data_IF_213149548997
#
_entry.id   IF_213149548997
#
_cell.length_a   1.000
_cell.length_b   1.000
_cell.length_c   1.000
_cell.angle_alpha   90.00
_cell.angle_beta   90.00
_cell.angle_gamma   90.00
#
_symmetry.space_group_name_H-M   'P 1'
#
loop_
_entity.id
_entity.type
_entity.pdbx_description
1 polymer ?
#
# COMPACT_ATOMS: atom_id res chain seq x y z
N UNK A 1 1.14 -14.59 8.18
CA UNK A 1 -0.14 -13.33 8.38
C UNK A 1 -0.71 -13.91 7.70
N UNK A 2 -2.17 -14.66 7.75
CA UNK A 2 -2.84 -15.54 6.34
C UNK A 2 -3.55 -14.05 5.31
N UNK A 3 -3.28 -14.04 4.39
CA UNK A 3 -4.11 -13.47 3.29
C UNK A 3 -3.99 -14.55 2.17
N UNK A 4 -4.59 -15.52 2.12
CA UNK A 4 -4.73 -16.50 1.53
C UNK A 4 -6.36 -16.70 0.59
N UNK A 5 -6.90 -15.70 0.59
CA UNK A 5 -8.31 -15.43 -0.37
C UNK A 5 -7.86 -14.46 -1.54
N UNK A 6 -8.76 -15.46 -3.19
CA UNK A 6 -9.18 -15.06 -4.03
C UNK A 6 -7.85 -14.93 -5.03
N UNK A 7 -8.99 -15.49 -6.73
CA UNK A 7 -7.87 -15.36 -7.81
C UNK A 7 -6.90 -16.15 -7.77
N UNK A 8 -7.16 -17.09 -9.11
CA UNK A 8 -5.89 -18.34 -9.46
C UNK A 8 -5.38 -17.03 -10.66
N UNK A 9 -4.67 -16.05 -10.21
CA UNK A 9 -3.92 -15.62 -11.13
C UNK A 9 -2.27 -16.08 -10.98
N UNK A 10 -1.68 -16.99 -11.63
CA UNK A 10 -0.16 -17.60 -11.20
C UNK A 10 0.83 -16.77 -11.43
N UNK A 11 1.41 -16.78 -10.43
CA UNK A 11 2.96 -16.09 -10.49
C UNK A 11 2.95 -14.48 -10.57
N UNK A 12 2.07 -13.65 -10.17
CA UNK A 12 1.90 -12.06 -10.49
C UNK A 12 3.13 -11.70 -9.16
N UNK A 13 4.01 -11.07 -10.03
CA UNK A 13 5.47 -10.32 -9.70
C UNK A 13 5.48 -9.04 -9.24
N UNK A 14 4.08 -8.21 -9.86
CA UNK A 14 4.18 -6.86 -9.81
C UNK A 14 2.62 -6.33 -9.47
N UNK A 15 2.76 -5.72 -8.53
CA UNK A 15 1.38 -5.17 -8.66
C UNK A 15 0.92 -3.80 -8.41
N UNK A 16 0.27 -2.92 -9.67
CA UNK A 16 0.69 -1.82 -9.64
C UNK A 16 -0.69 -1.03 -9.46
N UNK A 17 -1.04 -0.51 -8.34
CA UNK A 17 -1.95 0.70 -8.10
C UNK A 17 -2.04 1.92 -8.48
N UNK A 18 -2.74 2.13 -9.86
CA UNK A 18 -2.50 3.75 -10.68
C UNK A 18 -3.65 4.25 -10.05
N UNK A 19 -4.55 3.96 -9.28
CA UNK A 19 -5.29 4.63 -8.69
C UNK A 19 -5.28 4.23 -7.16
N UNK A 20 -5.52 5.06 -6.37
CA UNK A 20 -5.53 3.76 -4.86
C UNK A 20 -7.24 3.99 -5.08
N UNK A 21 -7.41 2.42 -4.67
CA UNK A 21 -8.37 1.59 -4.26
C UNK A 21 -9.59 2.91 -3.13
N UNK A 22 -10.96 2.28 -3.28
CA UNK A 22 -12.04 3.25 -2.26
C UNK A 22 -11.72 2.52 -1.16
N UNK A 23 -11.09 1.86 -0.67
CA UNK A 23 -11.17 1.10 0.53
C UNK A 23 -9.63 0.63 0.89
N UNK A 24 -9.08 0.57 1.96
CA UNK A 24 -8.03 0.31 2.58
C UNK A 24 -8.02 -1.63 2.65
N UNK A 25 -9.32 -1.96 3.23
CA UNK A 25 -9.65 -3.97 3.08
C UNK A 25 -9.16 -3.95 0.99
N UNK A 26 -9.27 -3.22 -0.10
CA UNK A 26 -9.51 -3.71 -1.04
C UNK A 26 -8.15 -3.15 -1.13
N UNK A 27 -7.75 -2.13 -0.78
CA UNK A 27 -6.24 -2.09 -1.02
C UNK A 27 -5.08 -3.42 -0.73
N UNK A 28 -5.32 -4.18 0.60
CA UNK A 28 -4.50 -4.98 1.40
C UNK A 28 -4.62 -6.41 0.25
N UNK A 29 -6.45 -6.58 -0.14
CA UNK A 29 -6.85 -7.17 -0.83
C UNK A 29 -6.44 -7.24 -2.42
N UNK A 30 -5.74 -6.46 -2.82
CA UNK A 30 -5.36 -6.42 -4.06
C UNK A 30 -3.68 -6.50 -4.13
N UNK A 31 -3.02 -6.52 -2.65
CA UNK A 31 -1.49 -5.85 -2.72
C UNK A 31 -0.96 -7.80 -2.50
N UNK A 32 -2.37 -8.23 -1.73
CA UNK A 32 -1.99 -9.49 -1.57
C UNK A 32 -1.85 -10.76 -2.68
N UNK A 33 -2.08 -10.25 -3.82
CA UNK A 33 -2.06 -11.26 -5.22
C UNK A 33 -0.75 -11.46 -5.24
N UNK A 34 0.35 -10.74 -4.63
CA UNK A 34 1.83 -10.96 -4.97
C UNK A 34 2.51 -11.68 -3.82
N UNK A 35 3.71 -12.23 -3.93
CA UNK A 35 4.21 -12.50 -3.03
C UNK A 35 4.09 -14.39 -2.57
N UNK A 36 3.47 -14.68 -2.77
CA UNK A 36 2.89 -16.27 -3.09
C UNK A 36 4.53 -17.27 -2.76
N UNK A 37 4.04 -18.05 -2.22
CA UNK A 37 4.86 -19.92 -1.83
C UNK A 37 6.60 -19.38 -1.48
N UNK A 38 7.16 -18.14 -0.73
CA UNK A 38 8.00 -17.59 -0.39
C UNK A 38 9.04 -16.37 -1.95
N UNK A 39 8.17 -16.37 -3.12
CA UNK A 39 8.61 -15.41 -3.74
C UNK A 39 8.74 -14.35 -3.35
N UNK A 40 9.26 -12.82 -3.51
CA UNK A 40 9.23 -12.13 -3.33
C UNK A 40 7.93 -11.31 -4.24
N UNK A 41 7.11 -10.60 -4.02
CA UNK A 41 6.31 -9.47 -4.62
C UNK A 41 6.18 -8.59 -4.40
N UNK A 42 6.04 -7.34 -5.47
CA UNK A 42 6.17 -5.69 -5.31
C UNK A 42 4.62 -5.26 -5.38
N UNK A 43 4.24 -4.56 -4.67
CA UNK A 43 3.21 -3.35 -4.88
C UNK A 43 4.10 -1.94 -4.88
N UNK A 44 3.11 -1.51 -5.89
CA UNK A 44 3.22 0.19 -6.19
C UNK A 44 1.93 0.60 -6.59
N UNK A 45 1.82 1.54 -5.43
CA UNK A 45 0.43 2.31 -5.53
C UNK A 45 1.02 3.96 -5.66
N UNK A 46 0.24 4.49 -6.55
CA UNK A 46 -0.08 5.60 -6.97
C UNK A 46 -1.08 6.51 -5.49
N UNK A 47 -0.41 7.58 -4.66
CA UNK A 47 -0.80 8.06 -4.06
C UNK A 47 -1.18 9.68 -3.93
N UNK A 48 -1.76 10.08 -3.80
CA UNK A 48 -2.30 11.46 -3.83
C UNK A 48 -3.01 12.55 -3.07
N UNK A 49 -3.09 13.88 -2.82
CA UNK A 49 -3.90 14.34 -1.87
C UNK A 49 -5.28 14.15 -1.91
N UNK A 50 -5.51 14.12 -2.97
CA UNK A 50 -7.05 13.31 -2.81
C UNK A 50 -7.69 11.87 -1.88
N UNK A 51 -6.28 11.12 -1.91
CA UNK A 51 -6.69 9.47 -0.93
C UNK A 51 -6.01 10.25 0.32
N UNK A 52 -5.58 11.18 0.64
CA UNK A 52 -4.90 11.44 2.18
C UNK A 52 -6.07 11.16 3.18
N UNK A 53 -7.21 11.19 3.19
CA UNK A 53 -7.97 10.80 4.20
C UNK A 53 -7.33 8.91 4.63
N UNK A 54 -6.58 8.41 3.76
CA UNK A 54 -6.55 6.93 4.12
C UNK A 54 -4.80 6.82 4.27
N UNK A 55 -4.15 8.03 4.17
CA UNK A 55 -2.81 8.20 4.59
C UNK A 55 -2.65 7.60 5.70
N UNK A 56 -3.43 8.25 6.79
CA UNK A 56 -2.90 7.72 8.37
C UNK A 56 -3.42 6.35 8.78
N UNK A 57 -4.26 5.75 8.59
CA UNK A 57 -4.01 4.11 8.37
C UNK A 57 -3.58 2.61 7.28
N UNK A 58 -3.16 3.69 6.39
CA UNK A 58 -1.69 3.21 5.36
C UNK A 58 -0.62 3.21 6.02
N UNK A 59 -0.31 4.49 6.33
CA UNK A 59 1.15 4.75 7.19
C UNK A 59 1.01 3.16 8.46
N UNK A 60 -0.06 3.37 8.97
CA UNK A 60 -0.02 2.32 10.43
C UNK A 60 -0.13 0.62 9.91
N UNK A 61 -0.89 0.45 8.81
CA UNK A 61 -0.43 -0.92 7.80
C UNK A 61 1.29 -1.10 7.14
N UNK A 62 1.56 -0.17 6.42
CA UNK A 62 2.83 0.18 6.52
C UNK A 62 4.14 -0.40 7.53
N UNK A 63 3.69 0.73 8.52
CA UNK A 63 4.98 0.51 9.81
C UNK A 63 4.49 -0.59 10.74
N UNK A 64 3.81 -1.21 10.48
CA UNK A 64 3.26 -2.55 11.21
C UNK A 64 3.65 -3.86 10.43
N UNK A 65 3.57 -3.70 8.73
CA UNK A 65 4.33 -4.57 8.15
C UNK A 65 5.89 -4.43 8.56
N UNK A 66 6.55 -3.60 8.75
CA UNK A 66 8.21 -3.38 8.85
C UNK A 66 8.32 -2.62 7.48
N UNK A 67 7.52 -1.94 6.62
CA UNK A 67 7.91 -1.72 4.95
C UNK A 67 8.79 -0.32 5.44
N UNK A 68 9.33 -0.28 3.81
CA UNK A 68 9.89 1.33 4.15
C UNK A 68 8.53 2.26 3.62
N UNK A 69 8.07 3.40 4.83
CA UNK A 69 7.38 4.60 4.34
C UNK A 69 8.10 5.46 3.83
N UNK A 70 7.35 6.16 2.91
CA UNK A 70 7.97 7.80 2.07
C UNK A 70 7.56 8.53 3.64
N UNK A 71 8.45 9.64 3.42
CA UNK A 71 8.26 10.50 4.50
C UNK A 71 7.06 11.35 4.24
N UNK A 72 6.87 11.78 2.85
CA UNK A 72 5.26 12.48 2.36
C UNK A 72 4.44 11.97 3.16
N UNK A 73 4.18 10.18 2.77
CA UNK A 73 3.26 9.70 3.67
C UNK A 73 3.17 9.67 4.97
N UNK A 74 4.46 9.68 5.39
CA UNK A 74 4.10 9.75 6.97
C UNK A 74 3.60 11.13 7.74
N UNK A 75 4.17 12.11 6.92
CA UNK A 75 4.25 13.61 7.34
C UNK A 75 2.23 13.62 7.01
N UNK A 76 1.59 13.21 5.97
CA UNK A 76 0.00 12.90 5.73
C UNK A 76 -0.29 12.18 6.49
N UNK A 77 0.04 11.29 7.63
CA UNK A 77 -0.39 10.08 8.53
C UNK A 77 -0.21 10.85 9.57
N UNK A 78 0.87 11.50 9.80
CA UNK A 78 1.20 12.17 11.29
C UNK A 78 0.37 13.36 11.60
N UNK A 79 -0.32 14.26 10.21
CA UNK A 79 -1.10 15.25 10.38
C UNK A 79 -0.19 16.16 10.08
N UNK A 80 0.88 16.31 9.64
CA UNK A 80 2.29 17.45 9.50
C UNK A 80 1.74 17.43 8.26
N UNK A 81 2.40 19.00 7.58
CA UNK A 81 2.02 19.51 6.77
C UNK A 81 2.85 19.03 5.96
N UNK A 82 2.38 18.68 4.42
CA UNK A 82 3.68 18.07 3.16
C UNK A 82 4.35 18.70 2.95
N UNK A 83 5.94 18.17 3.22
CA UNK A 83 7.20 18.62 2.85
C UNK A 83 7.32 19.82 1.62
N UNK A 84 8.16 20.65 1.80
CA UNK A 84 7.75 21.49 0.49
C UNK A 84 8.27 20.75 -0.95
N UNK A 85 7.52 20.49 -1.95
CA UNK A 85 8.06 20.37 -3.15
C UNK A 85 9.22 20.96 -3.42
N UNK A 86 10.33 20.48 -3.13
CA UNK A 86 11.57 20.84 -4.03
C UNK A 86 11.36 20.47 -5.60
#
# INVERSE_FOLDING_TARGET
>A
MLFCFMADVKDVKYVINYDFPGSLEDYVHRIGQTGRAGAKGTAYTFFTDANARFAKELFSILEEAGQKVSPDLAAMGRGAPPPPSG
#
